data_IF_553813956577
#
_entry.id   IF_553813956577
#
_cell.length_a   1.000
_cell.length_b   1.000
_cell.length_c   1.000
_cell.angle_alpha   90.00
_cell.angle_beta   90.00
_cell.angle_gamma   90.00
#
_symmetry.space_group_name_H-M   'P 1'
#
loop_
_entity.id
_entity.type
_entity.pdbx_description
1 polymer ?
#
# COMPACT_ATOMS: atom_id res chain seq x y z
N UNK A 1 -6.78 -46.11 -36.34
CA UNK A 1 -8.54 -45.19 -36.61
C UNK A 1 -8.26 -44.01 -36.49
N UNK A 2 -8.81 -43.08 -37.15
CA UNK A 2 -9.45 -41.68 -36.69
C UNK A 2 -9.23 -40.91 -35.71
N UNK A 3 -9.30 -39.64 -35.40
CA UNK A 3 -9.41 -38.59 -36.34
C UNK A 3 -9.60 -37.81 -35.17
N UNK A 4 -8.52 -36.23 -35.80
CA UNK A 4 -9.09 -35.18 -35.90
C UNK A 4 -9.77 -34.14 -34.22
N UNK A 5 -9.41 -33.03 -34.02
CA UNK A 5 -8.91 -31.89 -34.79
C UNK A 5 -8.49 -30.43 -34.18
N UNK A 6 -8.27 -29.42 -34.05
CA UNK A 6 -8.07 -28.09 -33.59
C UNK A 6 -9.94 -27.75 -33.94
N UNK A 7 -10.71 -26.79 -32.75
CA UNK A 7 -11.31 -25.64 -33.07
C UNK A 7 -11.11 -24.48 -32.48
N UNK A 8 -10.37 -23.94 -33.20
CA UNK A 8 -10.09 -22.19 -33.30
C UNK A 8 -11.98 -22.05 -33.34
N UNK A 9 -12.06 -21.18 -32.00
CA UNK A 9 -13.37 -20.65 -32.08
C UNK A 9 -12.91 -18.76 -31.81
N UNK A 10 -12.97 -18.35 -32.49
CA UNK A 10 -12.58 -17.02 -32.40
C UNK A 10 -14.09 -16.19 -32.76
N UNK A 11 -14.24 -15.64 -31.28
CA UNK A 11 -15.13 -14.67 -31.08
C UNK A 11 -15.34 -13.19 -31.18
N UNK A 12 -15.21 -12.39 -32.22
CA UNK A 12 -14.96 -11.08 -32.20
C UNK A 12 -16.22 -10.57 -31.54
N UNK A 13 -16.05 -10.03 -30.64
CA UNK A 13 -17.45 -8.78 -29.95
C UNK A 13 -16.91 -7.47 -30.04
N UNK A 14 -17.32 -6.99 -31.11
CA UNK A 14 -16.96 -5.71 -31.37
C UNK A 14 -17.16 -4.75 -30.53
N UNK A 15 -17.08 -3.29 -30.80
CA UNK A 15 -16.93 -2.02 -30.49
C UNK A 15 -18.45 -1.46 -30.63
N UNK A 16 -18.58 -0.73 -29.31
CA UNK A 16 -19.53 0.52 -29.98
C UNK A 16 -20.80 0.28 -29.22
N UNK A 17 -20.74 0.80 -27.84
CA UNK A 17 -21.56 2.08 -27.43
C UNK A 17 -21.37 3.08 -27.70
N UNK A 18 -21.98 3.87 -28.57
CA UNK A 18 -22.07 5.00 -28.61
C UNK A 18 -22.64 6.44 -27.36
N UNK A 19 -21.70 7.04 -27.88
CA UNK A 19 -22.41 8.39 -26.79
C UNK A 19 -23.64 8.90 -27.12
N UNK A 20 -24.81 9.19 -26.48
CA UNK A 20 -25.84 9.51 -26.84
C UNK A 20 -25.86 11.42 -26.18
N UNK A 21 -25.61 12.57 -27.06
CA UNK A 21 -25.87 13.86 -26.32
C UNK A 21 -27.22 13.28 -26.43
N UNK A 22 -28.66 13.67 -25.62
CA UNK A 22 -29.69 13.94 -25.49
C UNK A 22 -30.33 14.87 -24.50
N UNK A 23 -30.94 15.98 -24.54
CA UNK A 23 -31.24 16.72 -23.29
C UNK A 23 -33.02 16.37 -23.52
N UNK A 24 -33.79 15.80 -22.38
CA UNK A 24 -34.99 16.44 -21.87
C UNK A 24 -35.41 16.03 -20.50
N UNK A 25 -35.85 17.13 -19.97
CA UNK A 25 -36.29 17.30 -18.39
C UNK A 25 -37.27 16.00 -17.85
N UNK A 26 -37.07 15.69 -16.71
CA UNK A 26 -37.88 15.80 -15.57
C UNK A 26 -36.88 16.18 -14.02
N UNK A 27 -38.03 16.76 -13.37
CA UNK A 27 -37.88 17.41 -12.30
C UNK A 27 -37.63 15.46 -11.44
N UNK A 28 -36.36 15.05 -10.92
CA UNK A 28 -36.59 14.23 -9.82
C UNK A 28 -35.81 15.64 -8.73
N UNK A 29 -36.17 15.48 -7.35
CA UNK A 29 -36.22 15.54 -6.18
C UNK A 29 -35.08 14.27 -6.06
N UNK A 30 -33.80 14.62 -6.17
CA UNK A 30 -32.26 13.98 -5.43
C UNK A 30 -32.84 14.20 -4.18
N UNK A 31 -33.84 13.28 -3.14
CA UNK A 31 -33.95 12.67 -1.80
C UNK A 31 -31.66 12.54 -2.19
N UNK A 32 -30.89 13.16 -1.96
CA UNK A 32 -29.65 13.08 -1.79
C UNK A 32 -29.58 12.34 0.03
N UNK A 33 -29.68 10.78 -0.40
CA UNK A 33 -30.22 9.84 0.53
C UNK A 33 -28.03 9.98 0.70
N UNK A 34 -27.46 10.61 1.49
CA UNK A 34 -26.02 10.97 1.97
C UNK A 34 -25.88 9.39 2.30
N UNK A 35 -25.12 8.83 1.36
CA UNK A 35 -24.24 7.55 2.10
C UNK A 35 -23.67 7.65 3.26
N UNK A 36 -24.23 7.20 3.78
CA UNK A 36 -23.63 7.41 5.08
C UNK A 36 -22.15 6.19 5.28
N UNK A 37 -21.77 6.33 4.46
CA UNK A 37 -19.87 5.25 4.49
C UNK A 37 -19.97 4.63 5.98
N UNK A 38 -20.31 3.63 6.19
CA UNK A 38 -19.80 2.33 7.33
C UNK A 38 -18.32 2.55 8.34
N UNK A 39 -18.17 3.24 8.72
CA UNK A 39 -16.55 3.22 9.69
C UNK A 39 -15.58 1.52 9.36
N UNK A 40 -16.53 0.66 8.93
CA UNK A 40 -15.23 -0.40 8.16
C UNK A 40 -15.05 0.04 7.08
N UNK A 41 -15.59 0.45 5.99
CA UNK A 41 -15.73 1.32 4.92
C UNK A 41 -14.66 2.18 4.92
N UNK A 42 -14.72 3.15 5.70
CA UNK A 42 -13.44 3.92 6.36
C UNK A 42 -12.48 3.67 6.59
N UNK A 43 -12.53 2.56 7.62
CA UNK A 43 -10.85 2.08 7.54
C UNK A 43 -10.37 1.45 6.61
N UNK A 44 -11.11 0.45 5.75
CA UNK A 44 -10.50 0.15 5.00
C UNK A 44 -10.43 1.06 3.62
N UNK A 45 -10.79 2.33 3.44
CA UNK A 45 -10.80 3.35 2.51
C UNK A 45 -9.30 4.34 2.91
N UNK A 46 -8.91 4.28 3.99
CA UNK A 46 -7.74 4.55 5.14
C UNK A 46 -7.09 3.65 4.99
N UNK A 47 -6.68 2.40 5.26
CA UNK A 47 -5.84 1.35 4.74
C UNK A 47 -4.90 1.50 3.45
N UNK A 48 -6.50 1.61 2.23
CA UNK A 48 -5.94 1.81 0.94
C UNK A 48 -5.20 2.75 0.52
N UNK A 49 -5.15 4.63 1.19
CA UNK A 49 -4.69 5.53 1.40
C UNK A 49 -3.53 5.11 1.39
N UNK A 50 -3.17 4.60 2.85
CA UNK A 50 -1.99 4.80 3.39
C UNK A 50 -1.14 3.66 2.59
N UNK A 51 -1.87 2.40 1.83
CA UNK A 51 -0.52 2.30 0.67
C UNK A 51 -0.64 2.64 -0.25
N UNK A 52 -1.15 3.41 -0.44
CA UNK A 52 -0.92 4.80 -1.92
C UNK A 52 0.51 5.11 -1.12
N UNK A 53 0.46 6.11 -0.27
CA UNK A 53 1.26 6.79 0.30
C UNK A 53 2.90 6.17 0.43
N UNK A 54 3.16 4.81 1.48
CA UNK A 54 3.98 4.10 1.36
C UNK A 54 4.06 4.27 -0.24
N UNK A 55 3.39 3.38 -1.06
CA UNK A 55 4.17 3.20 -2.55
C UNK A 55 4.61 4.33 -3.28
N UNK A 56 4.12 5.79 -3.36
CA UNK A 56 4.54 6.92 -3.96
C UNK A 56 5.98 7.32 -3.51
N UNK A 57 6.43 6.61 -2.32
CA UNK A 57 7.40 7.41 -1.67
C UNK A 57 8.88 5.80 -1.65
N UNK A 58 8.09 4.35 -1.73
CA UNK A 58 9.42 3.38 -1.15
C UNK A 58 9.62 2.83 -1.98
N UNK A 59 10.11 3.39 -3.63
CA UNK A 59 10.56 2.85 -4.65
C UNK A 59 11.91 2.38 -4.72
N UNK A 60 12.81 3.13 -4.01
CA UNK A 60 14.20 2.97 -3.85
C UNK A 60 14.28 1.92 -2.85
N UNK A 61 13.82 1.83 -1.92
CA UNK A 61 14.13 1.31 -0.40
C UNK A 61 13.63 -0.26 -1.30
N UNK A 62 12.26 -0.51 -1.92
CA UNK A 62 11.69 -1.42 -2.33
C UNK A 62 13.13 -2.17 -3.33
N UNK A 63 13.68 -1.66 -4.06
CA UNK A 63 15.00 -1.68 -5.14
C UNK A 63 15.70 -2.58 -3.90
N UNK A 64 16.51 -1.70 -3.28
CA UNK A 64 17.30 -2.32 -2.08
C UNK A 64 16.97 -3.59 -1.56
N UNK A 65 15.99 -3.32 -0.84
CA UNK A 65 15.34 -5.20 -0.52
C UNK A 65 15.08 -6.33 -1.27
N UNK A 66 14.75 -5.89 -2.36
CA UNK A 66 14.94 -6.68 -3.55
C UNK A 66 16.27 -7.32 -4.14
N UNK A 67 17.34 -6.36 -4.13
CA UNK A 67 18.80 -6.44 -4.01
C UNK A 67 19.44 -7.57 -3.22
N UNK A 68 18.65 -7.51 -1.80
CA UNK A 68 19.26 -7.47 -0.98
C UNK A 68 18.97 -8.83 -0.96
N UNK A 69 17.74 -9.52 -1.06
CA UNK A 69 17.03 -10.70 -1.77
C UNK A 69 17.38 -11.62 -2.60
N UNK A 70 18.24 -11.05 -3.51
CA UNK A 70 18.60 -11.87 -4.85
C UNK A 70 19.38 -12.79 -5.05
N UNK A 71 18.87 -13.55 -6.11
CA UNK A 71 20.33 -14.82 -6.14
C UNK A 71 20.43 -14.91 -7.98
N UNK A 72 21.65 -14.62 -8.39
CA UNK A 72 22.96 -14.28 -6.71
C UNK A 72 22.62 -12.46 -6.68
N UNK A 73 23.10 -12.98 -5.25
CA UNK A 73 22.98 -11.76 -4.26
C UNK A 73 24.03 -10.94 -4.68
N UNK A 74 23.77 -9.35 -4.94
CA UNK A 74 24.60 -8.30 -5.79
C UNK A 74 25.96 -7.98 -4.90
N UNK A 75 26.84 -7.54 -4.94
CA UNK A 75 28.30 -7.11 -4.53
C UNK A 75 27.77 -6.01 -3.48
N UNK A 76 28.82 -6.29 -2.25
CA UNK A 76 28.18 -5.42 -1.24
C UNK A 76 28.97 -3.90 -1.96
N UNK A 77 29.34 -3.92 -2.66
CA UNK A 77 29.58 -2.31 -3.63
C UNK A 77 28.52 -1.86 -4.28
N UNK A 78 27.80 -2.59 -5.11
CA UNK A 78 26.42 -2.47 -5.54
C UNK A 78 25.17 -2.31 -4.22
N UNK A 79 25.48 -3.00 -3.41
CA UNK A 79 24.36 -2.83 -2.97
C UNK A 79 24.48 -1.59 -1.72
N UNK A 80 25.99 -1.57 -1.63
CA UNK A 80 26.13 0.36 -1.05
C UNK A 80 25.52 1.62 -1.91
N UNK A 81 25.33 1.19 -3.31
CA UNK A 81 25.42 2.23 -3.97
C UNK A 81 23.62 2.38 -3.87
N UNK A 82 22.87 1.59 -3.59
CA UNK A 82 21.11 1.28 -3.28
C UNK A 82 21.17 2.01 -1.88
N UNK A 83 21.84 1.95 -1.26
CA UNK A 83 21.26 1.97 0.17
C UNK A 83 21.28 3.28 0.40
N UNK A 84 22.40 4.38 0.18
CA UNK A 84 21.63 5.93 -0.25
C UNK A 84 20.34 6.30 -0.48
N UNK A 85 20.08 6.04 -2.08
CA UNK A 85 18.79 6.35 -2.56
C UNK A 85 17.26 5.26 -1.73
N UNK A 86 17.94 4.25 -1.23
CA UNK A 86 16.67 3.69 -0.12
C UNK A 86 16.71 4.33 1.27
N UNK A 87 17.85 4.19 1.83
CA UNK A 87 17.72 5.58 2.88
C UNK A 87 16.55 6.72 2.98
N UNK A 88 16.85 7.42 1.64
CA UNK A 88 16.03 8.48 1.44
C UNK A 88 14.45 8.28 1.39
N UNK A 89 14.60 7.55 0.61
CA UNK A 89 13.19 6.43 0.11
C UNK A 89 11.99 6.34 1.57
N UNK A 90 13.01 5.20 2.45
CA UNK A 90 12.36 5.58 3.47
C UNK A 90 12.18 6.44 4.07
N UNK A 91 13.12 7.44 4.24
CA UNK A 91 12.64 8.47 5.46
C UNK A 91 11.58 9.65 4.58
N UNK A 92 11.38 9.52 3.60
CA UNK A 92 10.09 10.07 2.52
C UNK A 92 8.66 9.58 3.36
N UNK A 93 8.45 8.11 3.24
CA UNK A 93 7.88 7.49 3.63
C UNK A 93 7.22 7.93 4.96
N UNK A 94 8.34 7.85 5.90
CA UNK A 94 8.03 8.15 7.15
C UNK A 94 7.74 9.44 7.47
N UNK A 95 8.23 10.84 7.04
CA UNK A 95 7.64 12.23 7.10
C UNK A 95 6.29 11.99 6.34
N UNK A 96 6.00 11.29 5.06
CA UNK A 96 4.80 11.57 4.80
C UNK A 96 3.72 10.67 5.74
N UNK A 97 3.82 9.72 6.07
CA UNK A 97 3.18 8.89 7.44
C UNK A 97 3.12 9.91 8.38
N UNK A 98 4.04 10.35 9.17
CA UNK A 98 4.05 11.55 10.21
C UNK A 98 3.20 12.75 9.55
N UNK A 99 2.86 12.92 8.69
CA UNK A 99 2.10 14.35 8.33
C UNK A 99 0.68 14.11 7.83
N UNK A 100 0.20 12.41 7.33
CA UNK A 100 -0.63 11.95 7.34
C UNK A 100 -2.06 12.43 8.46
N UNK A 101 -3.22 12.74 7.85
CA UNK A 101 -3.93 12.97 8.60
C UNK A 101 -5.09 12.12 8.67
N UNK A 102 -5.38 11.15 9.71
CA UNK A 102 -6.70 10.28 10.19
C UNK A 102 -7.77 10.78 10.17
N UNK A 103 -8.25 10.24 9.36
CA UNK A 103 -9.92 10.69 9.38
C UNK A 103 -10.26 10.28 10.42
N UNK A 104 -12.20 10.58 10.87
CA UNK A 104 -12.21 10.13 11.69
C UNK A 104 -13.12 8.26 11.35
N UNK A 105 -12.51 7.12 11.96
CA UNK A 105 -12.66 6.25 12.23
C UNK A 105 -13.72 5.40 12.53
N UNK A 106 -14.41 6.10 13.92
CA UNK A 106 -15.28 5.88 14.39
C UNK A 106 -14.44 5.43 16.06
N UNK A 107 -14.67 3.89 16.36
CA UNK A 107 -13.58 3.19 17.73
C UNK A 107 -12.28 2.96 17.43
N UNK A 108 -11.82 2.89 16.19
CA UNK A 108 -10.68 2.43 15.39
C UNK A 108 -9.79 3.67 15.17
N UNK A 109 -10.28 5.35 14.92
CA UNK A 109 -9.53 6.61 15.29
C UNK A 109 -7.94 6.30 15.65
N UNK A 110 -8.01 6.21 17.16
CA UNK A 110 -7.11 6.37 17.83
C UNK A 110 -5.84 5.24 17.59
N UNK A 111 -6.35 4.20 17.44
CA UNK A 111 -5.64 2.54 17.12
C UNK A 111 -4.93 2.78 15.63
N UNK A 112 -6.00 3.36 14.67
CA UNK A 112 -4.72 3.37 13.71
C UNK A 112 -4.26 4.30 14.00
N UNK A 113 -4.22 5.56 14.13
CA UNK A 113 -3.18 6.59 14.30
C UNK A 113 -2.20 6.04 15.10
N UNK A 114 -2.30 5.42 15.91
CA UNK A 114 -0.87 5.14 16.86
C UNK A 114 -0.39 4.05 15.76
N UNK A 115 -0.83 2.82 14.97
CA UNK A 115 -0.39 2.20 14.14
C UNK A 115 0.57 2.74 13.49
N UNK A 116 -0.36 4.15 12.52
CA UNK A 116 0.40 4.71 11.39
C UNK A 116 1.72 5.34 12.13
N UNK A 117 1.96 6.13 13.52
CA UNK A 117 3.49 6.54 14.02
C UNK A 117 3.89 5.59 14.11
N UNK A 118 3.43 4.42 14.91
CA UNK A 118 4.59 3.15 15.03
C UNK A 118 5.17 2.98 13.73
N UNK A 119 4.40 2.32 12.61
CA UNK A 119 5.00 2.41 11.19
C UNK A 119 6.02 3.83 10.59
N UNK A 120 5.44 4.89 10.79
CA UNK A 120 6.41 6.14 10.63
C UNK A 120 7.57 5.94 11.33
N UNK A 121 7.63 5.60 12.61
CA UNK A 121 9.16 5.51 13.44
C UNK A 121 9.67 4.49 12.71
N UNK A 122 9.03 3.25 12.68
CA UNK A 122 9.87 1.73 11.78
C UNK A 122 10.82 2.94 10.66
N UNK A 123 10.18 3.12 9.77
CA UNK A 123 10.93 3.59 8.17
C UNK A 123 11.75 4.88 8.82
N UNK A 124 11.62 5.27 9.62
CA UNK A 124 12.58 5.87 10.06
C UNK A 124 13.91 5.39 10.69
N UNK A 125 13.64 4.62 11.32
CA UNK A 125 14.58 3.83 12.18
C UNK A 125 15.68 2.67 10.56
N UNK A 126 14.68 2.51 9.78
CA UNK A 126 14.88 1.84 8.54
C UNK A 126 16.27 2.83 7.89
N UNK A 127 16.25 3.61 7.33
CA UNK A 127 16.29 5.33 6.95
C UNK A 127 17.86 5.26 7.49
N UNK A 128 18.07 5.29 8.85
CA UNK A 128 18.61 5.51 10.16
C UNK A 128 19.78 4.86 9.98
N UNK A 129 19.60 3.35 10.15
CA UNK A 129 20.13 1.99 9.90
C UNK A 129 20.87 1.69 7.91
N UNK A 130 20.36 2.27 7.20
CA UNK A 130 20.55 1.87 6.06
C UNK A 130 22.15 2.87 6.02
N UNK A 131 21.97 4.14 6.69
CA UNK A 131 22.88 5.16 6.73
C UNK A 131 24.38 4.76 6.95
N UNK A 132 24.27 4.13 8.38
CA UNK A 132 24.76 3.33 9.44
C UNK A 132 26.11 2.80 8.77
N UNK A 133 27.40 2.50 8.95
CA UNK A 133 27.85 1.68 8.66
C UNK A 133 27.79 0.23 9.35
N UNK A 134 27.85 -0.67 8.20
CA UNK A 134 27.18 -1.75 8.46
C UNK A 134 25.78 -2.50 8.08
N UNK A 135 24.79 -1.24 7.54
CA UNK A 135 23.74 -1.24 7.69
C UNK A 135 23.23 -2.58 8.38
N UNK A 136 23.17 -2.72 9.48
CA UNK A 136 22.37 -3.27 10.72
C UNK A 136 20.80 -2.58 10.47
N UNK A 137 19.98 -3.61 9.62
CA UNK A 137 18.14 -3.39 10.06
C UNK A 137 17.64 -4.14 10.92
N UNK A 138 18.08 -4.62 11.73
CA UNK A 138 17.48 -5.97 12.60
C UNK A 138 16.31 -4.73 13.68
N UNK A 139 16.36 -3.25 14.50
CA UNK A 139 15.65 -3.10 15.41
C UNK A 139 14.86 -2.37 14.25
N UNK A 140 14.87 -1.77 12.55
CA UNK A 140 14.23 -1.38 11.79
C UNK A 140 13.14 -2.55 11.46
N UNK A 141 13.17 -3.83 11.21
CA UNK A 141 12.73 -4.77 11.11
C UNK A 141 11.64 -5.59 11.77
N UNK A 142 12.11 -5.27 13.15
CA UNK A 142 11.36 -5.66 14.36
C UNK A 142 10.26 -4.78 14.59
N UNK A 143 10.91 -3.53 14.14
CA UNK A 143 9.77 -2.08 14.39
C UNK A 143 8.39 -2.17 13.20
N UNK A 144 9.15 -2.37 11.87
CA UNK A 144 8.12 -2.70 11.00
C UNK A 144 7.32 -3.73 11.06
N UNK A 145 7.79 -5.25 11.86
CA UNK A 145 6.71 -6.34 11.94
C UNK A 145 5.86 -5.99 12.86
N UNK A 146 5.80 -4.98 14.22
CA UNK A 146 5.05 -4.40 15.08
C UNK A 146 3.76 -3.48 14.66
N UNK A 147 4.31 -2.67 13.84
CA UNK A 147 3.56 -1.84 12.88
C UNK A 147 2.55 -2.49 12.17
N UNK A 148 2.88 -3.60 11.18
CA UNK A 148 2.22 -4.39 10.52
C UNK A 148 1.38 -4.91 11.65
N UNK A 149 1.40 -5.59 12.33
CA UNK A 149 0.62 -6.47 13.76
C UNK A 149 -0.68 -4.89 14.11
N UNK A 150 0.13 -4.32 14.31
CA UNK A 150 -1.45 -3.23 15.13
C UNK A 150 -2.07 -2.98 13.85
N UNK A 151 -1.84 -2.53 12.64
CA UNK A 151 -2.54 -2.72 11.86
C UNK A 151 -3.44 -3.31 11.37
N UNK A 152 -2.88 -4.64 11.75
CA UNK A 152 -3.63 -5.75 10.88
C UNK A 152 -4.95 -6.31 12.20
N UNK A 153 -4.25 -5.65 13.33
CA UNK A 153 -5.28 -5.55 14.44
C UNK A 153 -6.80 -5.02 14.47
N UNK A 154 -6.17 -3.54 14.28
CA UNK A 154 -7.18 -2.28 13.98
C UNK A 154 -8.14 -3.21 12.38
N UNK A 155 -7.88 -3.61 11.25
CA UNK A 155 -8.55 -4.01 10.58
C UNK A 155 -9.01 -4.87 11.27
N UNK A 156 -8.87 -5.69 11.68
CA UNK A 156 -9.83 -7.09 12.20
C UNK A 156 -10.86 -6.70 13.27
N UNK A 157 -10.67 -5.71 14.17
CA UNK A 157 -11.24 -4.77 15.12
C UNK A 157 -12.72 -4.21 14.26
N UNK A 158 -12.23 -3.58 13.47
CA UNK A 158 -12.98 -2.79 12.41
C UNK A 158 -14.00 -4.07 11.61
N UNK A 159 -13.90 -5.61 11.71
CA UNK A 159 -14.25 -6.17 10.95
C UNK A 159 -14.10 -6.56 9.44
N UNK A 160 -12.86 -6.22 9.53
CA UNK A 160 -12.27 -6.32 7.97
C UNK A 160 -11.28 -7.70 8.44
N UNK A 161 -10.34 -8.62 6.74
CA UNK A 161 -9.56 -9.08 6.59
C UNK A 161 -8.45 -8.68 7.56
N UNK A 162 -7.55 -8.96 8.39
CA UNK A 162 -6.27 -8.74 8.50
C UNK A 162 -5.12 -8.72 7.24
N UNK A 163 -4.08 -7.32 7.28
CA UNK A 163 -3.43 -7.27 5.82
C UNK A 163 -1.92 -6.88 6.73
N UNK A 164 -0.76 -7.10 5.57
CA UNK A 164 0.59 -6.14 6.22
C UNK A 164 0.68 -5.31 5.17
N UNK A 165 0.63 -4.37 5.23
CA UNK A 165 1.22 -2.84 4.61
C UNK A 165 2.58 -3.38 4.24
N UNK A 166 3.32 -3.82 4.86
CA UNK A 166 4.79 -4.12 4.09
C UNK A 166 5.07 -4.53 3.05
N UNK A 167 4.07 -5.70 3.04
CA UNK A 167 3.67 -6.80 1.84
C UNK A 167 2.97 -6.33 1.01
N UNK A 168 1.95 -5.28 1.33
CA UNK A 168 1.01 -5.06 0.18
C UNK A 168 1.49 -3.90 -0.74
N UNK A 169 2.95 -2.66 0.00
CA UNK A 169 3.99 -2.13 -0.70
C UNK A 169 5.35 -2.69 -1.28
N UNK A 170 4.91 -4.01 -1.17
CA UNK A 170 6.27 -4.65 -1.38
C UNK A 170 6.81 -4.82 -2.90
N UNK A 171 7.85 -4.23 -3.73
CA UNK A 171 7.49 -4.61 -5.33
C UNK A 171 8.89 -5.07 -5.69
#
# INVERSE_FOLDING_TARGET
MKKWLLVVLTLALGLSLAACSGSSSSDKKEDTKKETTSDKDKVLNYYMDLVDVVNENNGDYNAYVGAVGADPKPSEADLAALAKPASESALKVSEALASEKTPDLGKSTDDFKAAVKQLSDAYKLEADALKASGRDTTKADEAMAKADEAIASVLKDAGLNPSSITTDTAS
#
